data_IF_473885620297
#
_entry.id   IF_473885620297
#
_cell.length_a   1.000
_cell.length_b   1.000
_cell.length_c   1.000
_cell.angle_alpha   90.00
_cell.angle_beta   90.00
_cell.angle_gamma   90.00
#
_symmetry.space_group_name_H-M   'P 1'
#
loop_
_entity.id
_entity.type
_entity.pdbx_description
1 polymer ?
#
# COMPACT_ATOMS: atom_id res chain seq x y z
N UNK A 1 -8.99 7.44 3.30
CA UNK A 1 -9.37 6.93 1.79
C UNK A 1 -9.13 8.50 1.29
N UNK A 2 -9.85 9.44 1.50
CA UNK A 2 -10.03 10.60 0.38
C UNK A 2 -8.14 10.97 0.30
N UNK A 3 -7.47 11.14 0.75
CA UNK A 3 -5.88 11.23 0.83
C UNK A 3 -5.31 10.34 -0.52
N UNK A 4 -6.11 9.18 -0.62
CA UNK A 4 -5.14 8.34 -1.54
C UNK A 4 -6.19 8.69 -2.84
N UNK A 5 -7.31 9.05 -2.73
CA UNK A 5 -8.08 9.54 -4.33
C UNK A 5 -7.73 10.90 -4.63
N UNK A 6 -7.12 11.50 -3.83
CA UNK A 6 -6.93 13.15 -4.29
C UNK A 6 -5.38 12.38 -4.89
N UNK A 7 -4.55 11.92 -4.33
CA UNK A 7 -3.20 11.62 -5.15
C UNK A 7 -3.41 10.83 -6.06
N UNK A 8 -4.47 9.65 -6.31
CA UNK A 8 -4.59 9.28 -7.96
C UNK A 8 -5.16 10.45 -8.79
N UNK A 9 -6.28 11.08 -8.09
CA UNK A 9 -6.55 12.54 -9.12
C UNK A 9 -5.57 12.84 -10.25
N UNK A 10 -4.27 13.25 -8.90
CA UNK A 10 -2.90 13.68 -9.33
C UNK A 10 -2.64 13.01 -10.40
N UNK A 11 -2.33 11.82 -10.21
CA UNK A 11 -1.40 10.83 -10.99
C UNK A 11 -1.70 10.47 -12.32
N UNK A 12 -3.26 10.53 -12.02
CA UNK A 12 -4.37 10.05 -13.79
C UNK A 12 -4.29 10.90 -14.10
N UNK A 13 -3.72 12.34 -13.89
CA UNK A 13 -3.07 12.99 -15.49
C UNK A 13 -1.81 12.81 -15.97
N UNK A 14 -0.91 11.94 -15.66
CA UNK A 14 -0.14 11.12 -16.38
C UNK A 14 -0.05 9.98 -16.78
N UNK A 15 -1.45 9.02 -16.59
CA UNK A 15 -1.84 8.04 -17.44
C UNK A 15 -2.97 8.31 -18.63
N UNK A 16 -3.12 6.82 -19.39
CA UNK A 16 -4.08 6.51 -20.76
C UNK A 16 -5.17 7.28 -20.16
N UNK A 17 -6.02 8.28 -21.08
CA UNK A 17 -7.49 8.55 -21.29
C UNK A 17 -7.65 9.68 -19.66
N UNK A 18 -6.20 9.96 -18.91
CA UNK A 18 -6.07 10.89 -17.73
C UNK A 18 -7.33 9.65 -16.53
N UNK A 19 -7.30 8.43 -16.69
CA UNK A 19 -7.95 7.75 -15.62
C UNK A 19 -6.83 6.33 -14.99
N UNK A 20 -7.41 6.67 -13.84
CA UNK A 20 -6.44 5.59 -12.95
C UNK A 20 -6.65 4.79 -12.50
N UNK A 21 -6.97 3.28 -12.39
CA UNK A 21 -7.88 2.28 -11.51
C UNK A 21 -7.13 1.92 -9.94
N UNK A 22 -8.15 2.69 -9.10
CA UNK A 22 -7.51 2.28 -7.81
C UNK A 22 -8.37 0.95 -6.94
N UNK A 23 -7.56 0.37 -6.88
CA UNK A 23 -8.12 -1.04 -6.00
C UNK A 23 -7.94 -0.93 -4.76
N UNK A 24 -9.42 -0.76 -3.89
CA UNK A 24 -9.40 -0.62 -2.19
C UNK A 24 -9.42 -2.22 -1.83
N UNK A 25 -8.19 -2.77 -1.31
CA UNK A 25 -8.10 -4.12 -0.65
C UNK A 25 -8.24 -3.29 1.24
N UNK A 26 -9.30 -4.37 1.66
CA UNK A 26 -9.66 -4.20 2.92
C UNK A 26 -8.38 -5.33 3.47
N UNK A 27 -7.43 -4.49 4.77
CA UNK A 27 -6.68 -5.24 5.19
C UNK A 27 -6.96 -5.74 6.59
N UNK A 28 -7.78 -4.79 7.57
CA UNK A 28 -8.11 -5.03 8.68
C UNK A 28 -7.69 -6.03 8.78
N UNK A 29 -8.55 -7.49 8.94
CA UNK A 29 -8.69 -8.65 9.43
C UNK A 29 -7.30 -9.13 9.42
N UNK A 30 -6.51 -9.19 8.38
CA UNK A 30 -4.72 -9.10 8.09
C UNK A 30 -3.66 -8.55 9.68
N UNK A 31 -4.40 -7.35 9.36
CA UNK A 31 -3.71 -6.37 10.12
C UNK A 31 -4.07 -6.65 12.11
N UNK A 32 -5.08 -7.20 12.73
CA UNK A 32 -5.73 -7.60 13.21
C UNK A 32 -5.39 -8.60 13.71
N UNK A 33 -4.60 -10.14 12.77
CA UNK A 33 -4.00 -10.98 13.06
C UNK A 33 -2.84 -10.64 12.98
N UNK A 34 -2.04 -9.92 12.80
CA UNK A 34 -0.62 -9.62 12.81
C UNK A 34 -0.77 -9.01 14.01
N UNK A 35 -1.63 -8.09 14.26
CA UNK A 35 -1.36 -7.53 15.95
C UNK A 35 -0.72 -8.56 17.18
N UNK A 36 -1.98 -9.67 16.77
CA UNK A 36 -1.94 -10.86 17.68
C UNK A 36 -0.97 -11.88 17.45
N UNK A 37 -0.58 -12.26 16.45
CA UNK A 37 0.47 -13.24 16.23
C UNK A 37 1.69 -13.42 16.80
N UNK A 38 2.03 -11.98 15.82
CA UNK A 38 3.50 -11.71 15.51
C UNK A 38 4.12 -10.64 16.80
N UNK A 39 5.80 -11.19 17.14
CA UNK A 39 6.26 -10.17 17.66
C UNK A 39 6.55 -8.99 17.53
N UNK A 40 6.42 -7.78 18.33
CA UNK A 40 6.42 -6.30 17.81
C UNK A 40 7.19 -6.05 16.96
N UNK A 41 8.64 -6.47 17.13
CA UNK A 41 9.83 -6.28 16.24
C UNK A 41 9.61 -6.68 14.49
N UNK A 42 8.84 -7.82 14.55
CA UNK A 42 8.40 -8.28 13.18
C UNK A 42 7.21 -7.29 12.46
N UNK A 43 6.34 -7.12 13.53
CA UNK A 43 5.32 -6.60 12.58
C UNK A 43 5.09 -5.84 11.45
N UNK A 44 6.16 -4.89 11.33
CA UNK A 44 6.29 -3.93 9.87
C UNK A 44 6.34 -5.18 8.69
N UNK A 45 7.69 -5.74 9.20
CA UNK A 45 8.06 -7.06 7.98
C UNK A 45 6.87 -7.97 7.89
N UNK A 46 6.55 -8.44 8.56
CA UNK A 46 5.38 -9.40 8.33
C UNK A 46 4.25 -8.81 7.64
N UNK A 47 4.06 -7.63 8.15
CA UNK A 47 2.75 -6.98 7.36
C UNK A 47 3.13 -6.47 5.81
N UNK A 48 4.47 -5.90 5.24
CA UNK A 48 4.73 -5.49 4.17
C UNK A 48 4.85 -6.99 3.23
N UNK A 49 5.34 -8.17 4.41
CA UNK A 49 5.35 -9.45 3.51
C UNK A 49 4.03 -9.71 2.83
N UNK A 50 2.61 -9.10 3.38
CA UNK A 50 0.98 -10.19 3.43
C UNK A 50 0.88 -8.81 2.36
N UNK A 51 0.89 -7.77 2.05
CA UNK A 51 0.79 -6.91 1.08
C UNK A 51 1.12 -7.19 0.00
N UNK A 52 2.85 -7.49 -0.01
CA UNK A 52 3.74 -8.12 -1.65
C UNK A 52 3.07 -9.16 -2.05
N UNK A 53 2.42 -10.35 -0.87
CA UNK A 53 1.69 -11.87 -1.14
C UNK A 53 0.34 -11.27 -2.09
N UNK A 54 -0.29 -10.44 -1.33
CA UNK A 54 -1.59 -9.94 -2.05
C UNK A 54 -1.71 -9.24 -3.55
N UNK A 55 -0.45 -7.94 -3.30
CA UNK A 55 0.17 -7.43 -4.91
C UNK A 55 0.32 -8.28 -5.77
N UNK A 56 1.11 -9.37 -5.17
CA UNK A 56 1.66 -10.42 -6.89
C UNK A 56 0.33 -11.25 -7.18
N UNK A 57 -0.22 -11.86 -5.92
CA UNK A 57 -1.75 -12.72 -6.65
C UNK A 57 -2.16 -11.67 -7.40
N UNK A 58 -2.62 -10.13 -7.09
CA UNK A 58 -3.42 -9.48 -7.62
C UNK A 58 -2.79 -9.63 -9.20
N UNK A 59 -1.59 -9.53 -9.10
CA UNK A 59 -0.89 -9.49 -10.32
C UNK A 59 -0.91 -10.15 -11.28
N UNK A 60 -0.99 -11.28 -11.13
CA UNK A 60 -0.89 -12.65 -11.69
C UNK A 60 -2.28 -12.65 -12.44
N UNK A 61 -3.44 -12.93 -11.54
CA UNK A 61 -4.61 -12.79 -11.93
C UNK A 61 -5.25 -11.89 -13.21
N UNK A 62 -4.60 -10.61 -13.47
CA UNK A 62 -4.81 -9.76 -13.97
C UNK A 62 -3.76 -9.28 -15.15
N UNK A 63 -2.86 -10.53 -15.36
CA UNK A 63 -2.01 -10.46 -16.28
C UNK A 63 -0.61 -9.45 -16.02
N UNK A 64 -0.53 -8.57 -15.13
CA UNK A 64 0.59 -7.64 -14.35
C UNK A 64 1.95 -8.20 -14.25
N UNK A 65 2.88 -7.55 -15.66
CA UNK A 65 4.40 -7.62 -15.23
C UNK A 65 4.93 -7.59 -14.09
N UNK A 66 4.78 -6.44 -13.39
CA UNK A 66 5.47 -5.96 -12.14
C UNK A 66 4.72 -5.30 -11.45
N UNK A 67 5.35 -5.15 -10.26
CA UNK A 67 4.86 -4.28 -8.96
C UNK A 67 5.89 -2.91 -9.22
N UNK A 68 5.29 -2.03 -8.65
CA UNK A 68 5.92 -0.79 -8.38
C UNK A 68 6.17 -0.28 -6.71
N UNK A 69 6.57 0.31 -6.35
CA UNK A 69 6.38 0.72 -5.09
C UNK A 69 7.75 2.08 -4.65
N UNK A 70 7.45 2.62 -4.03
CA UNK A 70 8.39 4.26 -3.67
C UNK A 70 9.15 3.98 -2.43
N UNK A 71 9.51 3.17 -2.58
CA UNK A 71 11.19 2.53 -1.14
C UNK A 71 12.54 3.52 -1.89
N UNK A 72 13.18 3.88 -0.77
CA UNK A 72 14.59 4.58 -1.31
C UNK A 72 15.60 4.07 -0.28
N UNK A 73 16.28 3.42 -0.61
CA UNK A 73 16.98 2.99 0.20
C UNK A 73 18.05 3.71 1.52
N UNK A 74 17.81 3.11 2.88
CA UNK A 74 18.31 4.08 3.29
C UNK A 74 17.23 5.16 4.29
N UNK A 75 16.14 5.20 3.62
CA UNK A 75 15.61 6.40 3.97
C UNK A 75 15.04 6.10 5.53
N UNK A 76 14.28 5.17 5.78
CA UNK A 76 13.76 4.44 7.03
C UNK A 76 14.61 2.96 7.56
N UNK A 77 14.09 2.84 8.76
CA UNK A 77 14.44 1.46 9.31
C UNK A 77 13.87 0.29 8.26
N UNK A 78 12.82 0.32 7.79
CA UNK A 78 12.11 -0.76 6.62
C UNK A 78 12.82 -0.72 5.48
N UNK A 79 13.05 0.17 5.21
CA UNK A 79 14.24 0.47 3.92
C UNK A 79 15.66 0.08 3.86
N UNK A 80 15.75 -0.24 4.66
CA UNK A 80 17.22 -1.12 4.55
C UNK A 80 17.58 -2.40 3.65
N UNK A 81 18.48 -2.27 3.19
CA UNK A 81 19.18 -4.14 2.31
C UNK A 81 18.40 -4.97 2.50
N UNK A 82 18.74 -5.30 3.97
CA UNK A 82 18.33 -6.71 4.60
C UNK A 82 16.60 -6.51 4.64
N UNK A 83 16.19 -5.53 5.50
CA UNK A 83 14.58 -5.18 5.06
C UNK A 83 14.07 -5.89 3.89
N UNK A 84 14.36 -4.76 2.75
CA UNK A 84 14.07 -5.10 1.60
C UNK A 84 14.30 -6.11 0.99
N UNK A 85 15.42 -7.15 1.43
CA UNK A 85 15.34 -8.87 0.67
C UNK A 85 14.39 -9.29 1.43
N UNK A 86 14.05 -9.47 2.62
CA UNK A 86 13.77 -10.34 3.20
C UNK A 86 11.82 -9.88 2.87
N UNK A 87 11.34 -8.94 3.07
CA UNK A 87 10.35 -8.31 2.38
C UNK A 87 9.93 -8.70 0.69
N UNK A 88 11.10 -8.77 -0.31
CA UNK A 88 10.83 -9.41 -1.11
C UNK A 88 10.95 -10.67 -1.79
N UNK A 89 11.39 -11.67 -1.19
CA UNK A 89 11.62 -13.02 -0.62
C UNK A 89 10.22 -13.91 -1.13
N UNK A 90 8.64 -13.24 -0.89
CA UNK A 90 7.20 -13.39 -0.50
C UNK A 90 6.87 -13.16 -2.34
N UNK A 91 7.84 -12.80 -3.25
CA UNK A 91 7.22 -12.51 -4.22
C UNK A 91 8.69 -12.69 -5.64
N UNK A 92 7.76 -13.13 -6.62
CA UNK A 92 8.47 -13.93 -7.71
C UNK A 92 8.70 -12.21 -8.94
N UNK A 93 7.30 -11.88 -9.49
CA UNK A 93 7.07 -11.09 -10.22
C UNK A 93 8.41 -9.78 -9.83
N UNK A 94 8.57 -8.96 -10.76
CA UNK A 94 9.63 -8.13 -10.30
C UNK A 94 9.01 -6.79 -9.73
N UNK A 95 10.32 -6.21 -8.87
CA UNK A 95 9.68 -4.80 -8.32
C UNK A 95 10.39 -3.61 -8.52
N UNK A 96 9.87 -3.04 -9.42
CA UNK A 96 10.50 -1.69 -9.69
C UNK A 96 10.53 -0.89 -8.45
N UNK A 97 11.30 -0.24 -8.16
CA UNK A 97 11.68 0.85 -7.33
C UNK A 97 12.22 2.21 -7.45
N UNK A 98 11.71 2.75 -8.17
CA UNK A 98 11.72 4.13 -9.45
C UNK A 98 13.05 5.19 -8.93
N UNK A 99 12.66 4.70 -7.14
CA UNK A 99 13.07 5.92 -5.99
C UNK A 99 14.14 5.77 -5.48
N UNK A 100 14.68 4.38 -5.25
CA UNK A 100 15.77 3.42 -4.61
C UNK A 100 16.86 4.21 -4.34
N UNK A 101 17.47 5.08 -5.86
CA UNK A 101 18.61 5.82 -5.23
C UNK A 101 18.30 7.60 -4.85
N UNK A 102 17.45 7.99 -4.96
CA UNK A 102 16.98 9.57 -4.51
C UNK A 102 17.53 9.80 -3.05
N UNK A 103 17.56 10.82 -3.02
CA UNK A 103 17.25 11.31 -1.67
C UNK A 103 16.10 12.03 -1.30
N UNK A 104 15.96 12.15 0.00
CA UNK A 104 14.22 12.79 0.32
C UNK A 104 14.30 14.37 -0.26
N UNK A 105 14.86 15.05 -0.81
CA UNK A 105 14.87 16.38 -1.24
C UNK A 105 14.61 16.08 -2.71
N UNK A 106 14.84 15.27 -3.87
CA UNK A 106 14.75 15.20 -5.11
C UNK A 106 13.75 14.21 -4.92
N UNK A 107 13.16 13.35 -4.03
CA UNK A 107 11.48 13.16 -3.97
C UNK A 107 10.63 13.97 -3.95
N UNK A 108 10.93 14.76 -3.18
CA UNK A 108 10.00 16.08 -2.62
C UNK A 108 9.72 17.15 -3.72
N UNK A 109 11.36 17.17 -4.09
CA UNK A 109 11.67 18.42 -5.83
C UNK A 109 10.29 17.45 -6.49
N UNK A 110 10.81 16.13 -6.73
CA UNK A 110 9.79 15.40 -7.80
C UNK A 110 7.88 15.74 -7.19
N UNK A 111 7.63 15.68 -6.15
CA UNK A 111 6.46 15.63 -5.51
C UNK A 111 5.48 17.02 -5.55
N UNK A 112 6.58 17.95 -5.62
CA UNK A 112 5.94 19.07 -6.00
C UNK A 112 5.89 19.54 -7.24
N UNK A 113 6.63 19.19 -8.40
CA UNK A 113 6.49 18.89 -9.98
C UNK A 113 5.15 18.13 -10.03
N UNK A 114 4.86 17.52 -9.79
CA UNK A 114 3.85 16.81 -10.34
C UNK A 114 2.27 17.07 -8.65
N UNK A 115 2.66 17.97 -8.42
CA UNK A 115 2.03 18.61 -7.66
C UNK A 115 1.27 17.43 -6.07
N UNK A 116 1.81 16.56 -6.06
CA UNK A 116 1.89 15.10 -5.02
C UNK A 116 1.73 15.76 -3.28
N UNK A 117 2.54 16.57 -3.49
CA UNK A 117 3.67 16.93 -1.76
C UNK A 117 2.51 17.37 -1.18
N UNK A 118 1.72 18.27 -1.18
CA UNK A 118 1.09 19.27 -0.46
C UNK A 118 -0.39 18.38 0.29
N UNK A 119 -0.18 16.78 -0.71
CA UNK A 119 -1.46 16.43 -0.45
C UNK A 119 -1.12 15.30 0.61
N UNK A 120 0.13 14.96 0.49
CA UNK A 120 0.93 13.80 0.43
C UNK A 120 1.40 14.33 2.14
N UNK A 121 1.35 15.48 2.63
CA UNK A 121 2.02 15.95 3.93
C UNK A 121 0.81 16.60 4.73
N UNK A 122 -0.39 16.09 4.26
CA UNK A 122 -1.69 16.33 5.16
C UNK A 122 -1.77 15.65 6.22
N UNK A 123 -2.11 15.54 7.74
CA UNK A 123 -1.88 15.00 8.81
C UNK A 123 -3.20 13.86 8.59
N UNK A 124 -2.80 12.77 8.88
CA UNK A 124 -3.23 11.56 8.86
C UNK A 124 -3.22 10.58 9.41
N UNK A 125 -4.17 9.87 10.45
CA UNK A 125 -3.58 9.04 11.38
C UNK A 125 -3.38 7.35 10.59
N UNK A 126 -1.77 7.33 9.89
CA UNK A 126 -1.77 6.14 9.05
C UNK A 126 -1.75 4.83 10.08
N UNK A 127 -2.02 3.63 9.69
CA UNK A 127 -1.88 2.39 10.81
C UNK A 127 -0.38 2.73 10.91
N UNK A 128 0.47 3.04 10.12
CA UNK A 128 1.94 3.11 10.46
C UNK A 128 2.07 4.08 11.59
N UNK A 129 1.33 5.11 11.91
CA UNK A 129 1.68 6.04 12.83
C UNK A 129 0.94 6.00 14.48
N UNK A 130 0.15 4.81 14.20
CA UNK A 130 -0.94 4.40 15.39
C UNK A 130 0.11 3.54 16.28
N UNK A 131 0.18 2.82 15.28
CA UNK A 131 1.38 1.39 15.54
C UNK A 131 2.58 1.41 15.06
N UNK A 132 3.51 2.58 15.94
CA UNK A 132 5.29 2.06 15.83
C UNK A 132 5.53 1.44 16.91
N UNK A 133 6.41 0.22 15.92
CA UNK A 133 6.59 -0.74 16.82
C UNK A 133 8.30 0.01 17.75
N UNK A 134 8.32 -0.31 18.92
CA UNK A 134 9.02 0.33 19.98
C UNK A 134 10.26 0.08 19.51
N UNK A 135 10.73 -0.83 19.21
CA UNK A 135 12.37 -1.37 18.50
C UNK A 135 12.08 -1.93 16.71
N UNK A 136 11.94 -1.35 15.81
CA UNK A 136 11.48 -1.41 14.80
C UNK A 136 13.04 -3.36 14.25
N UNK A 137 12.72 -4.04 13.85
CA UNK A 137 14.10 -4.35 13.05
C UNK A 137 14.54 -4.20 11.92
N UNK A 138 15.84 -3.57 11.84
CA UNK A 138 16.29 -3.10 10.83
C UNK A 138 17.47 -4.12 10.25
N UNK A 139 17.12 -5.57 10.29
CA UNK A 139 18.15 -6.48 9.93
C UNK A 139 17.50 -7.41 10.21
N UNK A 140 15.95 -7.82 9.86
CA UNK A 140 15.40 -8.75 9.28
C UNK A 140 15.99 -9.94 9.52
N UNK A 141 15.87 -11.46 9.81
CA UNK A 141 16.33 -12.79 9.08
C UNK A 141 14.73 -13.49 8.66
N UNK A 142 14.76 -13.84 7.47
CA UNK A 142 14.04 -14.82 6.15
C UNK A 142 13.12 -15.70 7.19
N UNK A 143 14.33 -16.82 7.63
CA UNK A 143 13.61 -18.03 8.71
C UNK A 143 13.11 -17.31 9.55
N UNK A 144 13.25 -16.43 10.45
CA UNK A 144 12.51 -15.52 11.63
C UNK A 144 11.03 -15.34 11.05
N UNK A 145 10.55 -14.88 9.90
CA UNK A 145 9.96 -14.15 9.25
C UNK A 145 8.96 -15.65 9.08
N UNK A 146 9.66 -16.57 8.38
CA UNK A 146 9.00 -18.03 7.68
C UNK A 146 8.23 -18.71 9.10
N UNK A 147 9.29 -18.92 10.53
CA UNK A 147 8.59 -19.39 11.58
C UNK A 147 7.30 -18.54 11.60
N UNK A 148 7.53 -17.20 11.53
CA UNK A 148 6.43 -16.39 12.60
C UNK A 148 5.28 -16.67 11.92
N UNK A 149 5.41 -16.65 10.47
CA UNK A 149 4.20 -16.72 9.42
C UNK A 149 3.55 -18.02 9.39
N UNK A 150 4.58 -19.07 10.09
CA UNK A 150 3.95 -20.51 9.82
C UNK A 150 2.76 -20.70 11.34
N UNK A 151 2.90 -19.79 12.04
CA UNK A 151 2.62 -19.67 13.64
C UNK A 151 0.85 -19.62 13.31
N UNK A 152 0.34 -18.96 12.41
CA UNK A 152 -0.52 -18.81 11.83
C UNK A 152 -0.90 -18.23 10.50
N UNK A 153 -2.30 -19.34 10.17
CA UNK A 153 -2.60 -19.30 8.83
C UNK A 153 -3.19 -18.14 7.94
N UNK A 154 -1.96 -17.57 7.51
CA UNK A 154 -2.56 -16.18 6.46
C UNK A 154 -2.98 -16.73 5.42
N UNK A 155 -3.23 -17.96 4.99
CA UNK A 155 -4.20 -17.62 3.45
C UNK A 155 -5.45 -17.65 3.41
N UNK A 156 -6.35 -17.86 4.27
CA UNK A 156 -7.74 -17.79 4.19
C UNK A 156 -7.77 -15.94 4.33
N UNK A 157 -7.08 -15.38 5.04
CA UNK A 157 -7.56 -13.54 4.76
C UNK A 157 -6.85 -13.55 4.01
N UNK A 158 -5.55 -13.67 2.99
CA UNK A 158 -5.28 -12.99 2.13
C UNK A 158 -6.37 -13.33 0.94
N UNK A 159 -6.85 -14.61 0.80
CA UNK A 159 -7.53 -15.38 -0.44
C UNK A 159 -8.88 -14.34 -0.10
N UNK A 160 -9.22 -13.77 1.18
CA UNK A 160 -10.86 -12.68 1.41
C UNK A 160 -10.22 -11.70 1.03
N UNK A 161 -9.41 -11.09 1.05
CA UNK A 161 -8.73 -10.01 1.13
C UNK A 161 -8.72 -9.66 -0.60
N UNK A 162 -8.06 -10.44 -1.51
CA UNK A 162 -7.77 -10.92 -2.59
C UNK A 162 -9.33 -10.69 -3.28
N UNK A 163 -10.52 -11.30 -2.81
CA UNK A 163 -11.92 -11.47 -3.25
C UNK A 163 -12.72 -10.30 -2.72
N UNK A 164 -12.49 -9.87 -1.79
CA UNK A 164 -13.32 -8.80 -1.48
C UNK A 164 -12.55 -7.24 -2.09
N UNK A 165 -11.53 -7.26 -3.39
CA UNK A 165 -11.10 -6.15 -3.93
C UNK A 165 -11.84 -5.08 -4.22
N UNK A 166 -11.89 -4.01 -4.15
CA UNK A 166 -12.95 -3.10 -4.60
C UNK A 166 -12.21 -2.33 -5.68
N UNK A 167 -12.79 -1.91 -7.26
CA UNK A 167 -12.04 -1.38 -7.86
C UNK A 167 -13.06 -0.01 -8.15
N UNK A 168 -12.70 1.05 -8.43
CA UNK A 168 -12.96 2.42 -8.81
C UNK A 168 -11.80 3.15 -10.00
N UNK A 169 -12.30 3.64 -10.67
CA UNK A 169 -12.13 4.84 -11.51
C UNK A 169 -12.10 5.84 -11.28
N UNK A 170 -10.47 6.40 -11.21
CA UNK A 170 -10.57 7.62 -10.99
C UNK A 170 -9.94 8.43 -11.99
N UNK A 171 -10.79 9.49 -12.44
CA UNK A 171 -10.57 10.60 -13.24
C UNK A 171 -10.03 11.90 -12.98
N UNK A 172 -9.22 12.50 -13.92
CA UNK A 172 -8.11 13.44 -13.19
C UNK A 172 -9.28 14.54 -13.08
N UNK A 173 -10.00 14.56 -14.04
CA UNK A 173 -11.72 15.59 -14.40
C UNK A 173 -12.56 15.88 -13.24
N UNK A 174 -12.64 14.76 -12.59
CA UNK A 174 -13.60 14.65 -11.47
C UNK A 174 -13.33 14.70 -10.03
N UNK A 175 -14.09 15.33 -9.54
CA UNK A 175 -13.85 15.63 -7.93
C UNK A 175 -14.46 14.25 -7.11
N UNK A 176 -13.82 13.27 -6.72
CA UNK A 176 -14.44 12.33 -5.92
C UNK A 176 -14.15 12.63 -4.58
N UNK A 177 -14.88 12.90 -3.39
CA UNK A 177 -14.87 12.92 -2.29
C UNK A 177 -15.82 12.57 -1.30
N UNK A 178 -15.35 11.17 -0.66
CA UNK A 178 -15.70 9.97 -0.46
C UNK A 178 -16.75 10.46 1.05
N UNK A 179 -15.38 11.16 1.85
CA UNK A 179 -15.92 11.34 3.48
C UNK A 179 -17.24 12.05 3.26
N UNK A 180 -18.25 12.53 1.92
CA UNK A 180 -19.78 13.42 2.47
C UNK A 180 -20.32 12.20 1.98
N UNK A 181 -20.57 10.90 1.39
CA UNK A 181 -21.17 9.73 1.68
C UNK A 181 -21.06 8.57 2.42
N UNK A 182 -20.27 9.05 3.50
CA UNK A 182 -20.42 8.12 4.31
C UNK A 182 -18.84 7.08 4.66
N UNK A 183 -19.02 6.21 5.43
CA UNK A 183 -17.74 4.96 6.35
C UNK A 183 -17.09 4.12 5.28
N UNK A 184 -18.22 3.17 4.46
CA UNK A 184 -18.01 2.16 4.07
C UNK A 184 -17.39 2.80 2.73
N UNK A 185 -16.39 2.27 2.05
CA UNK A 185 -15.65 2.75 0.65
C UNK A 185 -16.54 2.45 -0.45
N UNK A 186 -16.97 1.33 -0.32
CA UNK A 186 -18.40 0.73 -1.16
C UNK A 186 -19.25 1.58 -1.78
N UNK A 187 -20.02 1.54 -0.75
CA UNK A 187 -21.14 2.07 -0.76
C UNK A 187 -20.90 3.93 -0.68
N UNK A 188 -19.80 4.55 -0.41
CA UNK A 188 -19.69 5.66 -0.30
C UNK A 188 -19.49 5.92 -1.69
N UNK A 189 -18.78 5.27 -2.36
CA UNK A 189 -18.48 5.70 -3.88
C UNK A 189 -19.30 5.27 -5.02
N UNK A 190 -20.47 4.12 -4.66
CA UNK A 190 -21.60 4.30 -5.55
C UNK A 190 -22.71 5.31 -5.04
N UNK A 191 -23.03 5.72 -3.79
CA UNK A 191 -23.61 7.04 -3.73
C UNK A 191 -23.02 7.90 -4.00
N UNK A 192 -21.66 8.40 -4.32
CA UNK A 192 -20.80 9.57 -4.91
C UNK A 192 -21.47 9.25 -6.62
N UNK A 193 -21.17 7.96 -7.01
CA UNK A 193 -21.70 7.73 -8.40
C UNK A 193 -23.23 8.11 -8.62
N UNK A 194 -23.76 7.83 -8.63
CA UNK A 194 -25.01 8.30 -8.71
C UNK A 194 -25.68 9.75 -8.49
N UNK A 195 -25.01 10.55 -7.65
CA UNK A 195 -25.14 12.01 -7.75
C UNK A 195 -24.43 12.67 -8.40
N UNK A 196 -23.21 12.01 -9.63
CA UNK A 196 -22.36 12.63 -10.51
C UNK A 196 -21.93 12.47 -11.40
N UNK A 197 -22.96 10.91 -12.15
CA UNK A 197 -23.02 10.59 -13.32
C UNK A 197 -24.46 10.56 -13.54
#
# INVERSE_FOLDING_TARGET
>A
VDKVITISQKLAKFMPNNKIKLHHVHFAKIHDAIMQFIPDPYIITIMRRMMYRIGEEFAKKNNLLVLINGESVGQVASQTLESMSVVEEVTRIPIIRPVATYDKADIIKIAKQIDTYNTSILPFEDCCTVYVPRRPVTKPKSHICEEYEQNYDFAPLINEALSSISTIVVDANKDIKLANYGFDFVSAYEEWKNDNE
#
